data_IF_675756997002
#
_entry.id   IF_675756997002
#
_cell.length_a   1.000
_cell.length_b   1.000
_cell.length_c   1.000
_cell.angle_alpha   90.00
_cell.angle_beta   90.00
_cell.angle_gamma   90.00
#
_symmetry.space_group_name_H-M   'P 1'
#
loop_
_entity.id
_entity.type
_entity.pdbx_description
1 polymer ?
#
# COMPACT_ATOMS: atom_id res chain seq x y z
N UNK A 1 10.50 10.26 7.06
CA UNK A 1 11.04 10.64 7.99
C UNK A 1 11.87 9.77 8.72
N UNK A 2 11.05 8.58 9.15
CA UNK A 2 11.95 7.68 10.14
C UNK A 2 12.84 6.95 9.09
N UNK A 3 12.57 6.77 7.98
CA UNK A 3 13.64 6.30 6.68
C UNK A 3 14.86 7.01 6.68
N UNK A 4 15.03 8.33 6.92
CA UNK A 4 16.10 9.10 6.63
C UNK A 4 17.13 8.68 7.95
N UNK A 5 16.63 8.67 9.00
CA UNK A 5 17.14 8.27 10.05
C UNK A 5 18.08 6.52 10.15
N UNK A 6 17.96 5.94 8.83
CA UNK A 6 18.40 4.36 9.19
C UNK A 6 17.75 3.54 9.56
N UNK A 7 16.50 3.90 10.26
CA UNK A 7 15.39 2.81 10.53
C UNK A 7 14.76 2.10 9.47
N UNK A 8 14.26 0.98 9.68
CA UNK A 8 13.59 -0.24 9.01
C UNK A 8 11.97 0.59 9.17
N UNK A 9 11.74 0.89 8.22
CA UNK A 9 10.31 1.21 7.63
C UNK A 9 9.32 0.71 7.16
N UNK A 10 8.00 0.46 7.62
CA UNK A 10 7.13 -0.39 7.08
C UNK A 10 5.80 0.54 7.12
N UNK A 11 4.93 0.80 5.85
CA UNK A 11 4.17 1.01 5.35
C UNK A 11 2.71 0.20 5.71
N UNK A 12 1.58 -0.34 5.99
CA UNK A 12 0.80 -0.80 6.09
C UNK A 12 -0.51 -0.14 5.94
N UNK A 13 -1.24 -0.25 4.55
CA UNK A 13 -2.23 -0.28 4.29
C UNK A 13 -3.18 -1.79 4.09
N UNK A 14 -4.60 -1.80 4.78
CA UNK A 14 -5.60 -2.63 3.93
C UNK A 14 -6.28 -1.88 3.16
N UNK A 15 -6.72 -2.43 2.30
CA UNK A 15 -7.77 -2.48 1.53
C UNK A 15 -9.42 -2.36 2.36
N UNK A 16 -10.45 -1.44 1.99
CA UNK A 16 -11.59 -1.34 3.04
C UNK A 16 -12.24 -0.64 1.84
N UNK A 17 -13.37 -1.25 2.10
CA UNK A 17 -14.55 -0.75 1.30
C UNK A 17 -15.05 0.98 1.54
N UNK A 18 -15.59 1.46 0.61
CA UNK A 18 -15.71 2.78 0.21
C UNK A 18 -16.75 2.81 1.83
N UNK A 19 -17.94 2.06 2.04
CA UNK A 19 -18.75 2.49 3.45
C UNK A 19 -17.92 2.54 4.45
N UNK A 20 -16.96 1.18 4.75
CA UNK A 20 -16.23 1.70 6.02
C UNK A 20 -15.24 2.71 6.20
N UNK A 21 -14.85 3.04 5.11
CA UNK A 21 -13.48 4.70 5.11
C UNK A 21 -14.67 5.82 5.66
N UNK A 22 -16.08 6.03 5.51
CA UNK A 22 -16.91 6.80 6.22
C UNK A 22 -17.43 6.24 7.43
N UNK A 23 -17.21 5.20 7.87
CA UNK A 23 -17.71 4.60 8.84
C UNK A 23 -17.03 5.68 10.43
N UNK A 24 -18.23 5.88 11.38
CA UNK A 24 -17.58 6.40 12.33
C UNK A 24 -16.83 5.37 13.86
N UNK A 25 -17.30 4.11 13.40
CA UNK A 25 -16.26 3.02 14.51
C UNK A 25 -15.84 2.19 13.19
N UNK A 26 -14.32 1.90 14.12
CA UNK A 26 -13.69 0.67 13.38
C UNK A 26 -14.19 -1.11 13.59
N UNK A 27 -15.15 -0.73 13.76
CA UNK A 27 -15.51 -2.51 14.59
C UNK A 27 -16.49 -3.16 13.15
N UNK A 28 -16.96 -2.07 12.08
CA UNK A 28 -17.08 -3.02 11.27
C UNK A 28 -15.88 -3.30 9.62
N UNK A 29 -14.14 -2.72 10.47
CA UNK A 29 -13.41 -2.95 9.36
C UNK A 29 -12.56 -4.56 10.05
N UNK A 30 -12.46 -5.54 9.51
CA UNK A 30 -11.41 -6.89 9.93
C UNK A 30 -10.17 -6.20 9.91
N UNK A 31 -9.55 -5.61 10.62
CA UNK A 31 -8.03 -5.83 11.15
C UNK A 31 -7.42 -6.60 11.46
N UNK A 32 -8.25 -8.12 11.90
CA UNK A 32 -7.25 -9.44 11.88
C UNK A 32 -6.67 -10.08 11.15
N UNK A 33 -6.81 -10.11 9.99
CA UNK A 33 -5.43 -10.24 9.22
C UNK A 33 -4.78 -9.33 8.90
N UNK A 34 -5.17 -7.94 8.91
CA UNK A 34 -3.94 -6.93 8.56
C UNK A 34 -3.37 -6.81 9.20
N UNK A 35 -3.69 -7.75 10.83
CA UNK A 35 -2.70 -7.67 12.28
C UNK A 35 -1.73 -8.81 12.10
N UNK A 36 -2.68 -9.91 12.06
CA UNK A 36 -1.38 -11.22 11.45
C UNK A 36 -0.18 -10.90 10.41
N UNK A 37 -0.45 -10.31 9.23
CA UNK A 37 0.43 -10.20 8.72
C UNK A 37 1.79 -9.03 8.93
N UNK A 38 0.82 -7.87 9.57
CA UNK A 38 1.86 -6.75 10.07
C UNK A 38 2.89 -7.44 10.90
N UNK A 39 2.18 -8.49 11.61
CA UNK A 39 3.51 -9.12 12.75
C UNK A 39 4.14 -10.07 12.07
N UNK A 40 4.18 -10.72 11.19
CA UNK A 40 4.66 -11.84 10.19
C UNK A 40 5.72 -10.99 9.71
N UNK A 41 5.08 -9.48 9.12
CA UNK A 41 6.57 -8.77 8.34
C UNK A 41 7.29 -7.91 9.10
N UNK A 42 7.01 -7.37 10.41
CA UNK A 42 7.48 -6.93 11.17
C UNK A 42 9.12 -8.08 11.81
N UNK A 43 8.59 -9.61 11.48
CA UNK A 43 9.61 -10.43 11.86
C UNK A 43 10.68 -10.49 10.98
N UNK A 44 9.89 -10.67 9.72
CA UNK A 44 10.76 -10.75 8.67
C UNK A 44 11.61 -9.33 8.37
N UNK A 45 11.23 -8.54 8.45
CA UNK A 45 11.56 -7.19 8.42
C UNK A 45 13.16 -7.18 8.92
N UNK A 46 13.10 -7.33 10.30
CA UNK A 46 13.83 -7.68 11.57
C UNK A 46 14.83 -8.65 11.10
N UNK A 47 14.86 -9.66 10.60
CA UNK A 47 15.33 -10.74 9.98
C UNK A 47 16.50 -10.11 9.09
N UNK A 48 15.81 -9.85 7.43
CA UNK A 48 16.47 -9.59 6.34
C UNK A 48 17.29 -8.22 6.86
N UNK A 49 16.90 -6.88 7.46
CA UNK A 49 18.10 -6.05 7.53
C UNK A 49 18.97 -5.99 8.34
N UNK A 50 18.71 -6.38 9.48
CA UNK A 50 19.74 -6.74 10.71
C UNK A 50 20.50 -8.25 11.17
N UNK A 51 20.08 -8.91 10.63
CA UNK A 51 21.01 -10.58 10.29
C UNK A 51 21.55 -10.77 8.95
N UNK A 52 20.52 -10.38 8.10
CA UNK A 52 21.17 -11.12 6.40
C UNK A 52 21.67 -9.56 6.01
N UNK A 53 21.22 -8.54 6.32
CA UNK A 53 21.81 -7.36 5.69
C UNK A 53 21.40 -6.69 4.38
N UNK A 54 20.07 -7.00 4.02
CA UNK A 54 19.26 -6.90 2.38
C UNK A 54 18.38 -5.57 3.04
N UNK A 55 19.25 -4.78 2.64
CA UNK A 55 18.91 -3.42 2.02
C UNK A 55 17.17 -2.82 1.70
N UNK A 56 17.01 -4.12 0.82
CA UNK A 56 15.66 -3.71 -0.30
C UNK A 56 14.39 -4.08 0.83
N UNK A 57 14.64 -4.30 2.31
CA UNK A 57 14.00 -4.92 3.54
C UNK A 57 13.83 -3.64 3.69
N UNK A 58 14.59 -2.40 3.69
CA UNK A 58 14.80 -1.05 4.62
C UNK A 58 13.59 -0.27 4.62
N UNK A 59 12.64 -0.24 3.35
CA UNK A 59 11.68 0.47 3.39
C UNK A 59 10.78 -0.19 2.40
N UNK A 60 9.49 -0.74 3.36
CA UNK A 60 8.60 -1.70 2.32
C UNK A 60 7.20 -0.87 2.65
N UNK A 61 6.20 -0.81 1.63
CA UNK A 61 5.09 -0.49 1.48
C UNK A 61 4.19 -1.74 0.95
N UNK A 62 3.32 -2.22 2.41
CA UNK A 62 2.74 -3.17 2.22
C UNK A 62 0.97 -3.00 1.67
N UNK A 63 0.66 -3.49 1.22
CA UNK A 63 -1.01 -3.25 1.14
C UNK A 63 -1.56 -4.67 0.98
N UNK A 64 -2.62 -4.97 1.39
CA UNK A 64 -3.23 -5.94 2.24
C UNK A 64 -4.84 -6.36 1.38
N UNK A 65 -5.13 -6.66 0.94
CA UNK A 65 -6.59 -7.28 -0.03
C UNK A 65 -7.54 -7.15 1.69
N UNK A 66 -8.62 -6.94 1.28
CA UNK A 66 -10.03 -6.76 1.92
C UNK A 66 -10.15 -8.27 2.24
N UNK A 67 -10.98 -9.01 3.51
CA UNK A 67 -12.04 -10.07 2.95
C UNK A 67 -11.20 -10.91 4.08
N UNK A 68 -11.53 -12.09 3.42
CA UNK A 68 -10.52 -13.55 3.72
C UNK A 68 -9.64 -13.85 3.53
N UNK A 69 -8.29 -13.39 3.99
CA UNK A 69 -6.92 -13.82 2.82
C UNK A 69 -5.89 -14.77 3.20
N UNK A 70 -5.13 -15.60 2.89
CA UNK A 70 -3.96 -16.31 3.42
C UNK A 70 -2.69 -14.62 3.58
N UNK A 71 -2.85 -14.65 5.09
CA UNK A 71 -1.28 -13.91 5.71
C UNK A 71 -0.18 -14.46 4.87
N UNK A 72 0.23 -15.93 4.45
CA UNK A 72 1.42 -15.98 3.90
C UNK A 72 1.30 -15.95 2.52
N UNK A 73 0.31 -15.72 1.81
CA UNK A 73 0.14 -15.33 0.51
C UNK A 73 0.50 -14.34 -0.27
N UNK A 74 1.72 -13.42 -0.69
CA UNK A 74 1.92 -12.09 -0.88
C UNK A 74 3.18 -12.53 -2.47
N UNK A 75 3.53 -11.20 -2.88
CA UNK A 75 3.80 -11.21 -3.65
C UNK A 75 5.09 -9.65 -3.47
N UNK A 76 6.51 -9.78 -3.81
CA UNK A 76 7.24 -8.79 -4.31
C UNK A 76 6.81 -7.58 -5.39
N UNK A 77 6.36 -7.01 -5.53
CA UNK A 77 5.75 -5.88 -6.20
C UNK A 77 6.32 -4.86 -6.71
N UNK A 78 6.16 -3.37 -7.99
CA UNK A 78 6.75 -2.84 -7.74
C UNK A 78 5.22 -1.88 -7.98
N UNK A 79 5.69 -0.38 -7.59
CA UNK A 79 4.60 0.62 -7.99
C UNK A 79 3.61 0.74 -9.56
N UNK A 80 2.49 0.45 -9.27
CA UNK A 80 1.67 0.98 -11.04
C UNK A 80 1.56 2.28 -11.10
N UNK A 81 1.78 2.37 -12.57
CA UNK A 81 1.60 3.29 -12.99
C UNK A 81 0.18 4.10 -12.81
N UNK A 82 -0.54 4.18 -12.69
CA UNK A 82 -2.01 4.15 -12.78
C UNK A 82 -2.62 4.81 -11.41
N UNK A 83 -3.32 6.30 -11.03
CA UNK A 83 -3.52 6.62 -9.91
C UNK A 83 -4.70 5.39 -9.43
N UNK A 84 -4.91 4.80 -8.20
CA UNK A 84 -5.65 3.92 -7.30
C UNK A 84 -6.96 4.75 -7.27
N UNK A 85 -6.72 6.37 -6.52
CA UNK A 85 -7.88 7.14 -6.43
C UNK A 85 -7.55 8.49 -6.70
N UNK A 86 -8.77 8.66 -7.66
CA UNK A 86 -9.09 9.95 -7.81
C UNK A 86 -9.87 11.14 -7.40
N UNK A 87 -9.40 11.91 -7.25
CA UNK A 87 -10.94 13.08 -6.49
C UNK A 87 -11.38 13.66 -7.06
N UNK A 88 -12.83 13.92 -6.88
CA UNK A 88 -13.75 14.08 -7.48
C UNK A 88 -14.30 15.26 -6.86
N UNK A 89 -14.39 16.46 -7.87
CA UNK A 89 -14.78 17.98 -7.32
C UNK A 89 -16.00 17.62 -7.24
N UNK A 90 -16.75 17.97 -6.49
CA UNK A 90 -17.99 18.41 -5.57
C UNK A 90 -18.89 18.99 -6.86
N UNK A 91 -19.74 19.03 -7.35
CA UNK A 91 -21.26 19.42 -8.22
C UNK A 91 -21.58 20.81 -7.53
N UNK A 92 -21.16 20.75 -6.13
CA UNK A 92 -21.32 22.48 -6.03
C UNK A 92 -20.82 22.48 -4.12
N UNK A 93 -19.86 23.40 -4.01
CA UNK A 93 -19.39 23.83 -2.69
C UNK A 93 -19.73 25.15 -2.01
N UNK A 94 -20.75 24.75 -1.03
CA UNK A 94 -20.66 25.47 0.52
C UNK A 94 -19.87 25.22 1.19
N UNK A 95 -18.98 27.17 0.81
CA UNK A 95 -17.72 27.50 1.68
C UNK A 95 -17.93 27.99 3.16
N UNK A 96 -19.09 27.53 3.64
CA UNK A 96 -19.69 28.16 4.63
C UNK A 96 -19.43 26.80 5.88
N UNK A 97 -19.51 26.25 5.14
CA UNK A 97 -19.50 24.18 5.97
C UNK A 97 -18.38 23.59 5.45
N UNK A 98 -17.96 22.80 6.96
CA UNK A 98 -16.80 21.70 6.01
C UNK A 98 -17.40 20.80 5.26
N UNK A 99 -16.42 20.49 4.77
CA UNK A 99 -16.73 19.01 3.19
C UNK A 99 -15.56 18.09 3.10
N UNK A 100 -16.18 16.83 3.55
CA UNK A 100 -15.68 15.84 2.92
C UNK A 100 -14.89 15.60 1.38
N UNK A 101 -13.32 15.65 1.50
CA UNK A 101 -13.50 14.97 -0.12
C UNK A 101 -13.63 14.07 -0.37
N UNK A 102 -14.49 13.83 -1.48
CA UNK A 102 -14.67 12.45 -2.29
C UNK A 102 -13.57 12.13 -3.25
N UNK A 103 -13.62 10.72 -3.15
CA UNK A 103 -12.99 10.36 -4.31
C UNK A 103 -13.76 9.06 -4.97
N UNK A 104 -12.85 8.97 -5.94
CA UNK A 104 -13.72 7.46 -6.89
C UNK A 104 -11.98 6.46 -6.64
N UNK A 105 -12.36 5.55 -7.16
CA UNK A 105 -11.56 4.03 -7.79
C UNK A 105 -11.57 4.46 -8.90
N UNK A 106 -10.13 5.01 -9.82
CA UNK A 106 -10.11 4.89 -11.65
C UNK A 106 -9.44 3.98 -11.90
N UNK A 107 -9.16 2.91 -11.34
CA UNK A 107 -7.75 1.92 -12.04
C UNK A 107 -8.96 1.24 -13.45
N UNK A 108 -7.84 1.19 -14.56
CA UNK A 108 -8.04 0.52 -15.78
C UNK A 108 -7.77 -0.86 -15.87
N UNK A 109 -8.59 -1.79 -15.38
CA UNK A 109 -7.88 -3.07 -14.88
C UNK A 109 -7.91 -4.28 -15.80
N UNK A 110 -7.89 -3.56 -17.09
CA UNK A 110 -7.15 -3.82 -18.58
C UNK A 110 -5.57 -3.59 -18.65
N UNK A 111 -5.39 -2.32 -18.52
CA UNK A 111 -4.25 -1.77 -18.17
C UNK A 111 -2.84 -1.97 -17.22
N UNK A 112 -3.40 -2.40 -16.29
CA UNK A 112 -2.44 -3.40 -15.03
C UNK A 112 -1.79 -4.17 -15.13
N UNK A 113 -0.17 -3.46 -15.19
CA UNK A 113 0.74 -4.41 -14.98
C UNK A 113 0.72 -5.42 -14.20
N UNK A 114 1.55 -6.75 -15.28
CA UNK A 114 1.32 -7.86 -14.04
C UNK A 114 2.81 -7.92 -12.72
N UNK A 115 2.37 -8.31 -11.78
CA UNK A 115 3.23 -7.79 -10.73
C UNK A 115 3.18 -6.43 -10.15
N UNK A 116 2.33 -5.80 -10.46
CA UNK A 116 2.01 -4.67 -9.95
C UNK A 116 1.69 -4.68 -8.63
N UNK A 117 1.70 -3.69 -7.79
CA UNK A 117 0.92 -3.53 -6.39
C UNK A 117 -0.46 -3.44 -6.38
N UNK A 118 -1.23 -2.79 -7.24
CA UNK A 118 -2.23 -2.61 -7.59
C UNK A 118 -3.16 -4.16 -8.28
N UNK A 119 -2.12 -4.46 -9.42
CA UNK A 119 -2.70 -5.55 -9.88
C UNK A 119 -2.81 -6.91 -9.02
N UNK A 120 -1.64 -6.98 -7.87
CA UNK A 120 -1.54 -7.96 -6.90
C UNK A 120 -2.77 -8.09 -6.08
N UNK A 121 -3.19 -6.62 -5.20
CA UNK A 121 -4.07 -6.33 -4.35
C UNK A 121 -5.36 -6.72 -5.28
N UNK A 122 -5.75 -6.35 -5.92
CA UNK A 122 -7.29 -6.20 -6.93
C UNK A 122 -7.70 -7.43 -7.71
N UNK A 123 -6.61 -8.53 -8.42
CA UNK A 123 -6.89 -9.29 -9.22
C UNK A 123 -6.69 -10.52 -8.59
N UNK A 124 -5.59 -10.57 -8.00
CA UNK A 124 -4.55 -12.00 -7.80
C UNK A 124 -5.00 -12.11 -6.19
N UNK A 125 -5.64 -10.91 -5.46
CA UNK A 125 -5.87 -11.01 -3.71
C UNK A 125 -4.86 -11.63 -3.23
N UNK A 126 -3.38 -11.38 -3.60
CA UNK A 126 -2.56 -11.49 -2.74
C UNK A 126 -2.17 -10.37 -1.67
N UNK A 127 -1.22 -10.62 -0.39
CA UNK A 127 -0.23 -9.31 -0.14
C UNK A 127 0.38 -8.60 -0.81
N UNK A 128 0.44 -7.08 -1.29
CA UNK A 128 1.40 -6.73 -2.09
C UNK A 128 2.58 -6.29 -1.20
N UNK A 129 3.74 -6.44 -1.39
CA UNK A 129 5.04 -6.24 -0.67
C UNK A 129 6.13 -5.06 -1.43
N UNK A 130 5.44 -3.94 -1.82
CA UNK A 130 6.79 -3.32 -2.94
C UNK A 130 7.87 -2.37 -1.47
N UNK A 131 9.04 -2.72 -2.24
CA UNK A 131 10.30 -2.14 -1.57
C UNK A 131 10.52 -0.56 -2.48
N UNK A 132 10.81 0.46 -1.80
CA UNK A 132 10.62 1.61 -1.65
C UNK A 132 12.09 2.03 -1.59
N UNK A 133 12.54 2.93 -2.27
CA UNK A 133 13.79 3.81 -2.06
C UNK A 133 12.92 5.37 -1.74
N UNK A 134 14.11 6.30 -1.10
CA UNK A 134 13.99 7.67 -0.52
C UNK A 134 14.68 8.37 -1.90
N UNK A 135 15.49 7.04 -2.89
CA UNK A 135 16.10 7.74 -4.28
C UNK A 135 15.16 7.73 -5.48
N UNK A 136 14.45 9.11 -5.75
CA UNK A 136 13.58 9.27 -6.96
C UNK A 136 14.09 9.40 -7.57
N UNK A 137 15.58 9.38 -8.07
CA UNK A 137 16.26 9.35 -9.40
C UNK A 137 16.08 8.56 -10.01
N UNK A 138 15.57 8.92 -11.46
CA UNK A 138 15.57 7.71 -12.29
C UNK A 138 16.88 7.25 -12.83
N UNK A 139 16.69 6.29 -12.57
CA UNK A 139 18.38 5.16 -12.61
C UNK A 139 18.80 5.51 -14.06
N UNK A 140 18.70 6.54 -15.11
CA UNK A 140 19.58 6.81 -16.10
C UNK A 140 20.87 6.76 -16.45
N UNK A 141 21.48 7.47 -15.32
CA UNK A 141 22.42 7.93 -14.93
C UNK A 141 23.83 6.78 -15.38
N UNK A 142 23.09 5.47 -14.99
CA UNK A 142 24.34 4.43 -15.16
C UNK A 142 24.76 3.79 -16.58
N UNK A 143 24.65 4.84 -17.44
CA UNK A 143 25.29 4.63 -18.78
C UNK A 143 26.04 5.53 -19.20
N UNK A 144 26.48 6.63 -18.17
CA UNK A 144 27.23 7.40 -19.22
C UNK A 144 28.83 7.41 -18.23
#
# INVERSE_FOLDING_TARGET
EASSEGVPVMAVSLETKAEDIMATSSESVGFGKATEATKLWIGRVLEEVYEKKNEAYRFLNINIPAGDIDVKGYRMTFVENQNYYVLRRPPERDWSKPYCLSFSIDVDEEKLHRGSDIQTVCQDRLISVTPITMDMTRNTLSRF
#
